data_IF_802455458830
#
_entry.id   IF_802455458830
#
_cell.length_a   1.000
_cell.length_b   1.000
_cell.length_c   1.000
_cell.angle_alpha   90.00
_cell.angle_beta   90.00
_cell.angle_gamma   90.00
#
_symmetry.space_group_name_H-M   'P 1'
#
loop_
_entity.id
_entity.type
_entity.pdbx_description
1 polymer ?
#
# COMPACT_ATOMS: atom_id res chain seq x y z
N UNK A 1 -20.66 2.44 8.53
CA UNK A 1 -20.37 1.70 7.46
C UNK A 1 -20.93 0.32 7.10
N UNK A 2 -21.37 0.02 6.00
CA UNK A 2 -22.75 -0.70 5.91
C UNK A 2 -21.32 -2.32 5.65
N UNK A 3 -21.69 -3.21 5.97
CA UNK A 3 -20.66 -4.49 5.83
C UNK A 3 -21.26 -4.95 4.94
N UNK A 4 -20.74 -5.57 4.12
CA UNK A 4 -20.74 -6.15 2.70
C UNK A 4 -20.57 -7.74 2.50
N UNK A 5 -20.42 -8.23 3.65
CA UNK A 5 -19.90 -9.25 3.45
C UNK A 5 -18.69 -9.67 5.01
N UNK A 6 -18.21 -10.72 5.47
CA UNK A 6 -17.16 -11.70 5.53
C UNK A 6 -16.90 -12.57 5.38
N UNK A 7 -14.62 -12.57 5.42
CA UNK A 7 -13.75 -13.15 5.10
C UNK A 7 -13.59 -14.17 6.47
N UNK A 8 -13.27 -15.62 5.85
CA UNK A 8 -13.16 -16.59 7.22
C UNK A 8 -12.30 -17.13 6.76
N UNK A 9 -10.99 -17.43 7.28
CA UNK A 9 -9.92 -18.57 6.94
C UNK A 9 -9.99 -19.58 8.13
N UNK A 10 -10.24 -20.40 7.38
CA UNK A 10 -10.35 -22.47 8.22
C UNK A 10 -9.35 -23.02 7.86
N UNK A 11 -8.78 -22.66 7.28
CA UNK A 11 -7.37 -24.31 6.72
C UNK A 11 -5.87 -23.86 6.55
N UNK A 12 -5.20 -24.02 7.53
CA UNK A 12 -3.93 -24.07 7.55
C UNK A 12 -3.36 -24.60 6.09
N UNK A 13 -2.42 -24.28 5.36
CA UNK A 13 -1.67 -24.38 3.67
C UNK A 13 -1.02 -25.90 4.05
N UNK A 14 -1.42 -27.17 3.24
CA UNK A 14 -0.57 -28.33 3.62
C UNK A 14 0.88 -28.31 3.23
N UNK A 15 1.22 -27.71 2.21
CA UNK A 15 2.72 -27.32 1.29
C UNK A 15 2.66 -25.51 1.37
N UNK A 16 3.40 -25.24 1.89
CA UNK A 16 3.74 -24.01 2.50
C UNK A 16 4.57 -23.29 0.65
N UNK A 17 5.62 -23.82 0.31
CA UNK A 17 6.28 -23.43 -1.06
C UNK A 17 5.03 -23.03 -1.99
N UNK A 18 4.37 -24.04 -2.19
CA UNK A 18 3.57 -24.04 -3.14
C UNK A 18 2.11 -23.01 -2.98
N UNK A 19 1.63 -23.33 -1.18
CA UNK A 19 0.75 -22.66 -1.05
C UNK A 19 0.51 -21.00 -0.81
N UNK A 20 1.80 -20.66 -0.07
CA UNK A 20 2.01 -19.12 0.52
C UNK A 20 3.02 -18.41 -0.26
N UNK A 21 4.45 -19.55 -0.34
CA UNK A 21 5.81 -18.79 -1.05
C UNK A 21 5.43 -18.39 -2.61
N UNK A 22 4.46 -19.81 -3.37
CA UNK A 22 4.35 -19.10 -4.74
C UNK A 22 2.99 -18.61 -5.35
N UNK A 23 2.42 -17.78 -4.35
CA UNK A 23 1.12 -17.34 -3.91
C UNK A 23 1.31 -15.67 -4.47
N UNK A 24 0.73 -15.32 -5.77
CA UNK A 24 1.01 -14.11 -6.46
C UNK A 24 -0.41 -13.31 -6.67
N UNK A 25 -0.31 -12.02 -5.64
CA UNK A 25 -1.86 -11.18 -5.97
C UNK A 25 -1.27 -9.75 -6.83
N UNK A 26 -2.22 -9.54 -7.41
CA UNK A 26 -2.08 -8.44 -8.26
C UNK A 26 -2.94 -7.75 -9.02
N UNK A 27 -3.40 -6.24 -8.36
CA UNK A 27 -4.06 -5.53 -8.14
C UNK A 27 -4.93 -5.12 -9.13
N UNK A 28 -4.50 -5.55 -10.37
CA UNK A 28 -5.18 -5.39 -12.07
C UNK A 28 -5.57 -6.77 -12.25
N UNK A 29 -5.67 -7.68 -11.20
CA UNK A 29 -6.52 -9.13 -11.53
C UNK A 29 -8.13 -8.86 -11.07
N UNK A 30 -8.76 -7.57 -11.84
CA UNK A 30 -10.09 -7.30 -11.33
C UNK A 30 -11.29 -8.44 -12.02
N UNK A 31 -12.66 -8.30 -11.48
CA UNK A 31 -13.51 -8.87 -12.18
C UNK A 31 -14.32 -8.02 -12.67
N UNK A 32 -15.23 -8.55 -13.52
CA UNK A 32 -16.00 -7.37 -14.66
C UNK A 32 -17.24 -7.15 -13.52
N UNK A 33 -16.78 -5.58 -13.77
CA UNK A 33 -17.88 -4.65 -13.32
C UNK A 33 -17.18 -4.12 -11.63
N UNK A 34 -15.74 -4.33 -11.59
CA UNK A 34 -14.86 -3.57 -11.02
C UNK A 34 -13.76 -3.13 -11.61
N UNK A 35 -13.78 -1.65 -11.61
CA UNK A 35 -12.93 -0.82 -12.78
C UNK A 35 -11.79 0.24 -11.84
N UNK A 36 -10.80 0.53 -12.64
CA UNK A 36 -9.70 1.32 -11.71
C UNK A 36 -9.68 2.63 -11.42
N UNK A 37 -9.70 2.79 -10.82
CA UNK A 37 -8.87 4.64 -10.84
C UNK A 37 -8.24 4.93 -11.36
N UNK A 38 -7.92 6.18 -12.23
CA UNK A 38 -6.58 7.28 -12.83
C UNK A 38 -5.79 7.33 -11.57
N UNK A 39 -5.92 6.94 -10.86
CA UNK A 39 -4.82 7.20 -9.57
C UNK A 39 -3.48 6.95 -9.92
N UNK A 40 -2.43 7.51 -9.84
CA UNK A 40 -1.07 6.99 -10.42
C UNK A 40 -0.69 5.94 -9.41
N UNK A 41 -0.46 6.24 -7.92
CA UNK A 41 0.12 5.31 -7.43
C UNK A 41 -0.82 3.66 -7.64
N UNK A 42 -1.79 3.54 -7.64
CA UNK A 42 -2.73 2.14 -8.37
C UNK A 42 -2.29 1.60 -9.64
N UNK A 43 -2.13 2.67 -10.63
CA UNK A 43 -1.68 2.07 -12.15
C UNK A 43 -0.48 1.97 -12.25
N UNK A 44 0.46 2.46 -11.46
CA UNK A 44 2.00 1.85 -11.20
C UNK A 44 2.07 1.00 -11.04
N UNK A 45 1.06 0.58 -9.91
CA UNK A 45 1.13 -1.11 -8.57
C UNK A 45 1.03 -1.86 -9.78
N UNK A 46 0.21 -1.80 -10.37
CA UNK A 46 -0.72 -2.70 -11.63
C UNK A 46 0.40 -3.03 -12.44
N UNK A 47 1.09 -2.45 -12.81
CA UNK A 47 2.41 -2.64 -13.43
C UNK A 47 3.79 -3.28 -12.56
N UNK A 48 3.89 -3.16 -11.63
CA UNK A 48 4.88 -3.57 -11.22
C UNK A 48 4.78 -4.90 -10.41
N UNK A 49 3.85 -4.80 -9.73
CA UNK A 49 3.73 -6.16 -8.91
C UNK A 49 3.20 -7.07 -10.19
N UNK A 50 2.94 -6.82 -11.12
CA UNK A 50 3.50 -8.05 -12.80
C UNK A 50 4.91 -8.70 -12.94
N UNK A 51 5.25 -7.48 -13.14
CA UNK A 51 6.79 -6.97 -13.30
C UNK A 51 7.82 -8.08 -12.45
N UNK A 52 7.48 -7.91 -10.87
CA UNK A 52 8.22 -8.51 -10.16
C UNK A 52 7.66 -10.31 -9.72
N UNK A 53 6.43 -10.24 -10.24
CA UNK A 53 6.26 -11.66 -10.45
C UNK A 53 6.56 -12.64 -11.66
N UNK A 54 6.85 -12.20 -12.68
CA UNK A 54 7.29 -12.62 -13.73
C UNK A 54 8.80 -13.22 -13.64
N UNK A 55 9.94 -12.06 -12.65
CA UNK A 55 11.23 -12.68 -12.24
C UNK A 55 11.00 -13.83 -10.90
N UNK A 56 9.92 -13.71 -10.25
CA UNK A 56 9.97 -14.35 -9.29
C UNK A 56 9.26 -15.82 -9.13
N UNK A 57 8.31 -15.83 -9.84
CA UNK A 57 7.33 -17.31 -10.35
C UNK A 57 7.95 -17.76 -11.67
N UNK A 58 8.20 -17.20 -12.68
CA UNK A 58 8.74 -17.69 -13.74
C UNK A 58 6.64 -17.27 -15.15
N UNK A 59 7.96 -17.17 -16.19
CA UNK A 59 6.84 -16.91 -17.21
C UNK A 59 5.13 -17.10 -17.36
N UNK A 60 5.24 -18.28 -16.85
CA UNK A 60 3.88 -18.99 -16.86
C UNK A 60 2.92 -18.74 -16.18
N UNK A 61 3.40 -17.65 -15.17
CA UNK A 61 2.39 -16.64 -14.42
C UNK A 61 0.68 -16.69 -15.37
N UNK A 62 -0.43 -16.73 -14.78
CA UNK A 62 -1.59 -16.71 -15.22
C UNK A 62 -2.28 -15.48 -16.18
N UNK A 63 -2.24 -15.51 -17.29
CA UNK A 63 -2.15 -14.10 -17.69
C UNK A 63 -3.25 -13.71 -17.63
N UNK A 64 -4.09 -13.02 -16.35
CA UNK A 64 -5.12 -11.95 -16.06
C UNK A 64 -4.61 -10.54 -16.35
N UNK A 65 -4.93 -10.23 -17.44
CA UNK A 65 -4.89 -8.72 -17.83
C UNK A 65 -5.72 -8.60 -18.94
N UNK A 66 -7.24 -8.34 -18.78
CA UNK A 66 -8.16 -7.52 -20.46
C UNK A 66 -7.50 -6.17 -20.22
N UNK A 67 -6.32 -5.54 -21.33
CA UNK A 67 -5.67 -4.61 -21.76
C UNK A 67 -6.72 -3.97 -22.44
N UNK A 68 -7.96 -3.65 -22.06
CA UNK A 68 -9.00 -3.05 -22.82
C UNK A 68 -9.08 -2.09 -22.43
N UNK A 69 -8.48 -0.92 -22.34
CA UNK A 69 -8.69 0.74 -22.99
C UNK A 69 -7.07 1.36 -22.29
N UNK A 70 -6.24 1.06 -23.57
CA UNK A 70 -5.96 2.79 -24.25
C UNK A 70 -5.88 3.97 -22.82
N UNK A 71 -4.88 4.01 -22.72
CA UNK A 71 -4.26 5.31 -21.89
C UNK A 71 -2.61 5.77 -22.22
N UNK A 72 -2.11 6.49 -22.80
CA UNK A 72 -0.49 6.93 -22.26
C UNK A 72 -0.75 7.38 -20.72
N UNK A 73 -0.43 7.30 -20.16
CA UNK A 73 0.22 7.71 -18.62
C UNK A 73 0.31 9.17 -19.03
N UNK A 74 -0.54 10.15 -18.73
CA UNK A 74 -0.48 11.19 -18.39
C UNK A 74 -0.18 11.89 -17.21
N UNK A 75 1.32 12.39 -16.93
CA UNK A 75 2.06 12.58 -15.73
C UNK A 75 1.62 13.66 -15.57
N UNK A 76 0.76 14.08 -15.95
CA UNK A 76 -0.39 15.15 -15.07
C UNK A 76 -0.53 14.88 -13.45
N UNK A 77 0.51 15.78 -12.78
CA UNK A 77 0.09 15.69 -11.19
C UNK A 77 -1.51 16.22 -11.52
N UNK A 78 -2.47 15.73 -11.14
CA UNK A 78 -3.31 16.43 -9.96
C UNK A 78 -3.37 16.62 -8.61
N UNK A 79 -2.78 18.05 -9.01
CA UNK A 79 -2.11 18.62 -7.24
C UNK A 79 -3.69 18.71 -7.16
N UNK A 80 -4.10 17.59 -6.06
CA UNK A 80 -5.28 17.85 -5.28
C UNK A 80 -5.08 17.57 -4.05
N UNK A 81 -4.23 17.86 -3.17
CA UNK A 81 -3.98 17.46 -1.90
C UNK A 81 -3.48 19.12 -1.17
N UNK A 82 -4.29 19.81 -1.03
CA UNK A 82 -3.72 21.30 -0.08
C UNK A 82 -3.19 21.19 0.77
N UNK A 83 -3.06 20.20 1.41
CA UNK A 83 -2.03 20.07 2.45
C UNK A 83 -1.59 18.78 2.90
N UNK A 84 -0.55 18.59 3.45
CA UNK A 84 0.04 16.99 3.04
C UNK A 84 -0.49 16.56 4.97
N UNK A 85 -0.71 17.56 5.73
CA UNK A 85 -0.30 17.35 7.24
C UNK A 85 -1.92 17.26 7.80
N UNK A 86 -3.28 17.52 7.01
CA UNK A 86 -4.61 17.76 8.03
C UNK A 86 -4.73 16.06 8.40
N UNK A 87 -4.36 15.24 7.05
CA UNK A 87 -4.79 13.97 7.64
C UNK A 87 -4.65 13.52 9.07
N UNK A 88 -2.83 13.50 8.81
CA UNK A 88 -2.32 12.93 10.10
C UNK A 88 -2.80 13.90 11.70
N UNK A 89 -3.19 14.98 11.68
CA UNK A 89 -3.68 16.22 12.05
C UNK A 89 -4.60 15.17 12.93
N UNK A 90 -5.85 15.24 12.26
CA UNK A 90 -7.14 14.77 12.29
C UNK A 90 -6.93 13.16 12.92
N UNK A 91 -6.19 11.73 12.57
CA UNK A 91 -5.83 10.82 13.22
C UNK A 91 -5.32 11.37 14.62
N UNK A 92 -4.57 11.84 14.53
CA UNK A 92 -4.00 12.12 16.17
C UNK A 92 -4.93 12.61 17.19
N UNK A 93 -5.49 13.48 16.81
CA UNK A 93 -6.24 14.20 17.64
C UNK A 93 -7.60 13.97 17.91
N UNK A 94 -8.54 13.35 16.94
CA UNK A 94 -9.96 12.38 16.73
C UNK A 94 -10.01 11.12 17.17
N UNK A 95 -9.50 9.93 16.66
CA UNK A 95 -8.79 9.12 16.69
C UNK A 95 -8.32 8.34 17.66
N UNK A 96 -6.74 8.48 17.38
CA UNK A 96 -6.00 7.72 18.73
C UNK A 96 -6.46 8.23 20.23
N UNK A 97 -5.96 7.53 20.92
CA UNK A 97 -5.96 7.43 22.18
C UNK A 97 -4.82 7.81 22.77
N UNK A 98 -4.52 7.97 24.21
CA UNK A 98 -3.89 8.95 24.35
C UNK A 98 -2.57 7.25 24.92
N UNK A 99 -3.08 6.05 25.01
CA UNK A 99 -2.10 4.98 24.91
C UNK A 99 -1.46 4.95 23.31
N UNK A 100 -2.27 5.36 22.36
CA UNK A 100 -1.95 4.64 21.32
C UNK A 100 -0.68 5.92 20.85
N UNK A 101 -1.22 7.17 20.98
CA UNK A 101 -0.26 8.45 20.54
C UNK A 101 1.40 8.47 21.81
N UNK A 102 1.10 7.95 23.48
CA UNK A 102 2.42 7.36 23.93
C UNK A 102 2.93 6.20 22.65
N UNK A 103 2.90 5.05 22.08
CA UNK A 103 3.44 4.12 21.60
C UNK A 103 3.84 4.39 20.32
N UNK A 104 3.48 5.21 20.07
CA UNK A 104 4.16 6.05 18.43
C UNK A 104 5.07 7.34 18.88
N UNK A 105 4.75 7.73 19.83
CA UNK A 105 6.09 8.78 20.57
C UNK A 105 7.36 7.60 20.70
N UNK A 106 6.87 6.53 21.53
CA UNK A 106 8.03 5.73 21.75
C UNK A 106 8.46 5.25 20.54
N UNK A 107 8.02 4.56 19.66
CA UNK A 107 7.96 3.91 18.45
C UNK A 107 9.37 5.09 17.41
N UNK A 108 8.75 6.32 17.55
CA UNK A 108 8.88 7.20 16.69
C UNK A 108 11.02 7.52 17.61
N UNK A 109 11.27 7.24 18.91
CA UNK A 109 11.89 7.67 19.62
C UNK A 109 13.08 6.33 19.39
N UNK A 110 12.43 5.34 19.27
CA UNK A 110 13.32 3.92 19.21
C UNK A 110 13.67 4.12 17.40
N UNK A 111 12.72 4.79 16.40
CA UNK A 111 13.40 4.92 15.25
C UNK A 111 14.44 5.94 15.42
N UNK A 112 14.42 6.65 15.71
CA UNK A 112 15.16 7.99 15.81
C UNK A 112 16.48 7.59 16.42
N UNK A 113 16.65 7.03 17.88
CA UNK A 113 17.23 6.23 18.16
C UNK A 113 18.67 5.65 16.91
N UNK A 114 18.29 5.26 15.96
CA UNK A 114 19.20 4.23 14.83
C UNK A 114 19.96 4.96 14.24
N UNK A 115 19.15 6.13 13.86
CA UNK A 115 20.06 7.47 13.01
C UNK A 115 21.13 7.91 13.48
N UNK A 116 22.14 7.52 12.64
CA UNK A 116 23.39 8.07 13.15
C UNK A 116 23.51 9.82 13.15
N UNK A 117 22.83 10.41 11.56
CA UNK A 117 22.98 11.53 11.98
C UNK A 117 21.91 12.94 12.37
N UNK A 118 22.69 13.94 12.92
CA UNK A 118 21.81 14.40 13.65
C UNK A 118 20.64 15.40 13.57
N UNK A 119 21.58 16.00 11.83
CA UNK A 119 20.41 16.67 11.25
C UNK A 119 19.41 15.88 10.24
N UNK A 120 19.04 14.70 10.29
CA UNK A 120 18.33 14.01 9.98
C UNK A 120 17.36 14.24 10.70
N UNK A 121 17.21 14.02 12.16
CA UNK A 121 16.68 14.15 13.32
C UNK A 121 15.76 14.86 13.83
N UNK A 122 16.62 16.30 13.27
CA UNK A 122 16.02 17.40 13.33
C UNK A 122 15.15 18.17 12.38
N UNK A 123 15.95 17.60 11.10
CA UNK A 123 14.31 17.77 9.70
C UNK A 123 13.55 16.82 10.08
N UNK A 124 13.80 15.52 10.46
CA UNK A 124 12.41 14.76 10.46
C UNK A 124 11.36 15.51 11.77
N UNK A 125 11.53 16.32 13.05
CA UNK A 125 11.35 16.53 14.26
C UNK A 125 10.86 17.89 13.48
N UNK A 126 11.45 18.50 12.91
CA UNK A 126 10.35 19.80 12.03
C UNK A 126 10.09 19.80 10.91
N UNK A 127 9.14 18.49 10.86
CA UNK A 127 7.92 18.24 10.18
C UNK A 127 6.93 18.43 10.81
N UNK A 128 5.71 20.02 10.49
CA UNK A 128 4.69 20.69 10.94
C UNK A 128 3.45 21.11 9.45
#
# INVERSE_FOLDING_TARGET
>A
MKGFGRLVLIKNPRNYHRNVEQAAFLPGSMFLGIEDSPGPLLQFRMFFYRDAQYRRIGVNLHPTASLTSSGLVSLRRHISKKNGYDQAKDLWTRIMSEQEKNNACCNTAKGLRRVKFPEIKSKYLAQV
#
